data_IF_384096562724
#
_entry.id   IF_384096562724
#
_cell.length_a   1.000
_cell.length_b   1.000
_cell.length_c   1.000
_cell.angle_alpha   90.00
_cell.angle_beta   90.00
_cell.angle_gamma   90.00
#
_symmetry.space_group_name_H-M   'P 1'
#
loop_
_entity.id
_entity.type
_entity.pdbx_description
1 polymer ?
#
# COMPACT_ATOMS: atom_id res chain seq x y z
N UNK A 1 -42.28 -19.06 21.52
CA UNK A 1 -41.16 -18.27 21.22
C UNK A 1 -41.25 -17.22 21.22
N UNK A 2 -40.94 -16.44 22.56
CA UNK A 2 -41.27 -14.97 22.66
C UNK A 2 -40.10 -14.21 22.27
N UNK A 3 -40.26 -13.65 20.75
CA UNK A 3 -38.88 -12.67 20.11
C UNK A 3 -38.63 -11.47 20.75
N UNK A 4 -37.47 -11.34 21.89
CA UNK A 4 -37.65 -10.25 22.44
C UNK A 4 -37.11 -8.96 21.89
N UNK A 5 -37.74 -8.57 21.68
CA UNK A 5 -37.82 -7.21 20.54
C UNK A 5 -36.88 -5.81 21.77
N UNK A 6 -35.58 -5.71 20.93
CA UNK A 6 -34.50 -4.92 21.50
C UNK A 6 -34.95 -3.48 21.69
N UNK A 7 -35.07 -3.07 23.44
CA UNK A 7 -35.28 -1.91 23.36
C UNK A 7 -34.76 -0.49 23.54
N UNK A 8 -35.53 0.75 22.80
CA UNK A 8 -35.59 1.68 22.15
C UNK A 8 -34.25 2.00 23.13
N UNK A 9 -33.62 1.83 24.32
CA UNK A 9 -32.69 2.29 25.04
C UNK A 9 -31.57 1.61 24.45
N UNK A 10 -31.57 0.18 23.76
CA UNK A 10 -30.52 -0.52 23.76
C UNK A 10 -30.09 0.09 22.67
N UNK A 11 -31.00 0.52 21.35
CA UNK A 11 -30.89 0.72 20.08
C UNK A 11 -29.97 2.22 20.15
N UNK A 12 -30.18 2.99 21.15
CA UNK A 12 -29.86 4.23 21.45
C UNK A 12 -27.76 4.23 21.86
N UNK A 13 -28.06 3.43 23.12
CA UNK A 13 -26.70 2.97 23.62
C UNK A 13 -25.39 2.40 21.94
N UNK A 14 -26.24 1.32 21.21
CA UNK A 14 -25.47 1.15 20.51
C UNK A 14 -25.16 2.35 19.34
N UNK A 15 -26.28 2.79 18.73
CA UNK A 15 -25.35 4.23 17.97
C UNK A 15 -24.85 5.00 18.76
N UNK A 16 -24.44 5.10 19.55
CA UNK A 16 -23.82 6.07 20.22
C UNK A 16 -22.47 5.68 20.48
N UNK A 17 -21.92 3.99 21.08
CA UNK A 17 -21.13 3.39 20.48
C UNK A 17 -20.24 3.44 19.34
N UNK A 18 -21.18 3.31 18.25
CA UNK A 18 -20.54 3.19 16.81
C UNK A 18 -20.24 4.68 16.37
N UNK A 19 -21.01 5.89 17.33
CA UNK A 19 -20.52 6.69 16.45
C UNK A 19 -19.28 7.27 17.08
N UNK A 20 -18.63 6.64 18.45
CA UNK A 20 -17.54 7.20 18.94
C UNK A 20 -16.62 5.98 18.79
N UNK A 21 -16.76 4.89 17.98
CA UNK A 21 -15.63 3.90 17.04
C UNK A 21 -15.56 4.59 15.85
N UNK A 22 -16.63 5.20 15.20
CA UNK A 22 -16.34 5.71 14.04
C UNK A 22 -15.63 7.29 14.03
N UNK A 23 -15.57 8.16 15.24
CA UNK A 23 -14.82 8.94 14.83
C UNK A 23 -13.31 8.71 15.70
N UNK A 24 -13.10 8.15 16.87
CA UNK A 24 -11.99 7.58 17.13
C UNK A 24 -11.01 7.26 15.79
N UNK A 25 -11.69 6.45 15.01
CA UNK A 25 -11.27 6.13 13.68
C UNK A 25 -11.19 7.31 12.14
N UNK A 26 -11.44 7.94 12.68
CA UNK A 26 -11.19 9.08 11.52
C UNK A 26 -10.63 10.17 12.16
N UNK A 27 -10.71 10.26 13.75
CA UNK A 27 -9.37 11.17 14.01
C UNK A 27 -7.72 10.50 13.89
N UNK A 28 -8.01 9.34 14.10
CA UNK A 28 -6.69 8.88 13.87
C UNK A 28 -5.69 9.16 12.46
N UNK A 29 -7.00 8.86 11.66
CA UNK A 29 -6.56 9.20 10.10
C UNK A 29 -6.23 10.80 9.69
N UNK A 30 -6.83 11.49 10.31
CA UNK A 30 -6.25 13.29 10.64
C UNK A 30 -5.19 13.61 11.17
N UNK A 31 -4.56 12.83 11.94
CA UNK A 31 -2.91 12.53 12.52
C UNK A 31 -1.94 12.20 11.50
N UNK A 32 -1.97 11.97 10.25
CA UNK A 32 -0.89 11.36 9.62
C UNK A 32 -0.58 12.79 8.67
N UNK A 33 -0.81 14.25 9.21
CA UNK A 33 -0.33 15.20 8.80
C UNK A 33 1.05 15.67 9.59
N UNK A 34 1.47 14.79 9.84
CA UNK A 34 2.80 15.02 10.86
C UNK A 34 4.34 14.58 9.86
N UNK A 35 4.72 15.56 9.05
CA UNK A 35 5.84 14.95 7.95
C UNK A 35 7.08 14.24 8.81
N UNK A 36 7.12 13.75 9.69
CA UNK A 36 8.17 13.23 11.05
C UNK A 36 7.25 11.48 10.86
N UNK A 37 6.27 11.29 10.25
CA UNK A 37 5.85 9.78 10.19
C UNK A 37 7.24 8.81 9.27
N UNK A 38 8.09 8.25 10.15
CA UNK A 38 9.09 7.77 9.26
C UNK A 38 8.43 6.37 7.91
N UNK A 39 9.12 7.11 6.78
CA UNK A 39 8.39 6.69 5.36
C UNK A 39 8.36 5.05 6.09
N UNK A 40 7.26 4.44 5.24
CA UNK A 40 7.56 2.81 5.78
C UNK A 40 6.51 2.23 4.41
N UNK A 41 6.59 1.02 4.03
CA UNK A 41 5.97 0.49 3.21
C UNK A 41 4.32 0.65 3.75
N UNK A 42 3.95 0.96 4.49
CA UNK A 42 2.44 0.95 4.83
C UNK A 42 2.05 2.38 4.43
N UNK A 43 2.82 3.19 4.73
CA UNK A 43 2.55 4.87 4.70
C UNK A 43 3.13 5.41 3.23
N UNK A 44 3.79 4.85 2.28
CA UNK A 44 4.47 5.07 0.87
C UNK A 44 3.53 5.62 -0.15
N UNK A 45 2.10 4.57 -0.07
CA UNK A 45 1.23 5.79 -1.08
C UNK A 45 0.66 7.35 -0.58
N UNK A 46 0.57 7.39 0.69
CA UNK A 46 0.71 8.52 1.73
C UNK A 46 1.71 9.53 1.19
N UNK A 47 2.86 9.26 1.22
CA UNK A 47 4.49 9.87 1.46
C UNK A 47 4.63 9.94 0.04
N UNK A 48 4.20 9.16 -1.05
CA UNK A 48 3.76 9.63 -2.79
C UNK A 48 2.72 10.92 -3.13
N UNK A 49 1.49 10.46 -2.54
CA UNK A 49 0.85 11.43 -2.74
C UNK A 49 0.82 12.84 -2.00
N UNK A 50 2.46 12.88 -1.42
CA UNK A 50 2.15 14.88 -0.72
C UNK A 50 3.11 15.41 -1.31
N UNK A 51 3.46 14.69 -3.03
CA UNK A 51 3.67 15.29 -4.03
C UNK A 51 2.46 16.10 -4.99
N UNK A 52 1.34 16.28 -4.47
CA UNK A 52 0.48 16.35 -5.04
C UNK A 52 0.31 17.25 -6.51
N UNK A 53 1.29 18.06 -7.02
CA UNK A 53 1.38 18.66 -7.69
C UNK A 53 2.10 17.96 -9.25
N UNK A 54 2.47 17.00 -9.38
CA UNK A 54 2.66 16.25 -10.18
C UNK A 54 1.59 15.17 -11.03
N UNK A 55 1.85 14.80 -11.99
CA UNK A 55 1.02 13.90 -12.72
C UNK A 55 1.19 12.15 -12.09
N UNK A 56 2.25 12.23 -11.85
CA UNK A 56 2.44 10.53 -11.74
C UNK A 56 3.86 10.69 -10.65
N UNK A 57 4.17 10.21 -9.40
CA UNK A 57 5.32 9.84 -8.52
C UNK A 57 5.78 8.79 -8.49
N UNK A 58 6.95 8.02 -8.74
CA UNK A 58 7.07 7.37 -8.06
C UNK A 58 8.85 7.13 -7.37
N UNK A 59 8.72 6.09 -6.68
CA UNK A 59 10.07 5.37 -6.63
C UNK A 59 11.10 4.27 -6.32
N UNK A 60 11.90 4.79 -7.02
CA UNK A 60 12.91 3.96 -7.93
C UNK A 60 13.79 3.34 -6.87
N UNK A 61 13.87 2.53 -6.81
CA UNK A 61 15.31 2.30 -6.14
C UNK A 61 16.11 1.02 -7.16
N UNK A 62 17.60 1.50 -6.97
CA UNK A 62 18.77 0.41 -7.96
C UNK A 62 19.53 -0.34 -7.21
N UNK A 63 20.14 -1.05 -7.75
CA UNK A 63 21.06 -2.34 -7.42
C UNK A 63 20.95 -2.59 -6.06
N UNK A 64 21.23 -2.39 -4.97
CA UNK A 64 20.94 -3.71 -3.93
C UNK A 64 19.56 -2.87 -3.06
N UNK A 65 18.54 -1.53 -3.45
CA UNK A 65 17.41 -1.35 -2.66
C UNK A 65 17.78 -0.51 -1.60
N UNK A 66 19.18 0.09 -1.11
CA UNK A 66 19.69 0.72 0.16
C UNK A 66 19.72 1.98 -0.37
N UNK A 67 19.07 2.47 -1.55
CA UNK A 67 18.76 3.96 -1.79
C UNK A 67 17.82 4.09 -2.93
N UNK A 68 17.20 4.71 -2.89
CA UNK A 68 15.71 5.19 -3.75
C UNK A 68 15.48 6.97 -3.82
N UNK A 69 15.24 6.82 -4.91
CA UNK A 69 14.84 8.13 -5.81
C UNK A 69 13.46 8.34 -5.67
N UNK A 70 12.63 9.48 -5.40
CA UNK A 70 11.44 9.96 -5.79
C UNK A 70 12.04 10.79 -6.99
N UNK A 71 10.60 10.41 -8.01
CA UNK A 71 10.60 10.77 -9.16
C UNK A 71 9.32 11.36 -9.56
N UNK A 72 9.12 12.87 -9.41
CA UNK A 72 8.24 13.41 -9.55
C UNK A 72 8.23 13.66 -11.97
N UNK A 73 7.22 13.12 -12.53
CA UNK A 73 6.89 13.12 -13.84
C UNK A 73 7.91 13.07 -14.42
N UNK A 74 9.21 12.56 -13.64
CA UNK A 74 10.45 11.21 -14.30
C UNK A 74 11.60 12.59 -13.81
N UNK A 75 11.19 13.68 -12.47
CA UNK A 75 12.21 14.73 -12.24
C UNK A 75 12.70 14.39 -10.45
N UNK A 76 13.99 14.19 -10.59
CA UNK A 76 14.45 13.29 -9.12
C UNK A 76 13.66 14.74 -8.23
N UNK A 77 13.01 14.70 -7.33
CA UNK A 77 12.39 15.29 -6.30
C UNK A 77 12.73 15.34 -4.84
N UNK A 78 13.11 14.50 -4.84
CA UNK A 78 14.30 13.43 -3.14
C UNK A 78 14.51 12.21 -3.23
N UNK A 79 15.32 11.96 -1.95
CA UNK A 79 16.42 10.72 -2.54
C UNK A 79 15.81 10.38 -0.42
N UNK A 80 15.94 8.68 -0.84
CA UNK A 80 15.26 8.35 0.37
C UNK A 80 16.51 7.17 0.64
N UNK A 81 17.41 6.85 1.83
CA UNK A 81 18.03 5.83 2.27
C UNK A 81 17.75 4.64 3.28
N UNK A 82 18.05 3.68 3.13
CA UNK A 82 17.70 2.97 4.15
C UNK A 82 16.44 2.53 4.41
N UNK A 83 15.27 2.97 3.19
CA UNK A 83 13.99 2.20 3.53
C UNK A 83 13.75 0.77 2.64
N UNK A 84 14.34 0.32 1.97
CA UNK A 84 14.48 -0.86 1.31
C UNK A 84 15.86 -1.77 1.21
N UNK A 85 16.08 -2.87 1.35
CA UNK A 85 17.31 -3.32 0.74
C UNK A 85 16.79 -5.01 0.01
N UNK A 86 17.88 -5.78 -0.38
CA UNK A 86 17.86 -6.76 -1.55
C UNK A 86 16.77 -7.51 -0.98
N UNK A 87 16.20 -7.97 0.68
CA UNK A 87 15.66 -8.50 0.94
C UNK A 87 13.72 -8.78 -0.08
N UNK A 88 13.83 -7.70 -0.52
CA UNK A 88 12.43 -6.71 -0.93
C UNK A 88 12.33 -7.54 -1.75
N UNK A 89 10.89 -8.36 -2.31
CA UNK A 89 10.41 -8.77 -3.41
C UNK A 89 9.06 -8.43 -3.56
N UNK A 90 8.40 -8.13 -4.89
CA UNK A 90 7.65 -7.84 -5.81
C UNK A 90 6.47 -8.82 -6.30
N UNK A 91 5.47 -8.95 -5.89
CA UNK A 91 4.20 -9.86 -6.57
C UNK A 91 3.05 -9.22 -7.10
N UNK A 92 2.86 -10.14 -8.18
CA UNK A 92 1.10 -9.68 -8.77
C UNK A 92 0.58 -10.83 -8.43
N UNK A 93 -0.74 -10.43 -8.11
CA UNK A 93 -1.67 -12.10 -7.64
C UNK A 93 -2.47 -11.93 -9.15
N UNK A 94 -2.40 -13.06 -9.36
CA UNK A 94 -2.83 -13.86 -10.76
C UNK A 94 -4.03 -14.75 -9.75
N UNK A 95 -5.28 -14.66 -10.02
CA UNK A 95 -6.50 -15.80 -9.87
C UNK A 95 -6.11 -17.33 -9.87
N UNK A 96 -5.63 -17.67 -11.07
CA UNK A 96 -5.04 -19.22 -11.51
C UNK A 96 -3.98 -19.67 -11.15
N UNK A 97 -3.29 -18.82 -10.16
CA UNK A 97 -1.96 -19.32 -10.06
C UNK A 97 -1.25 -18.65 -8.42
N UNK A 98 -1.99 -17.52 -7.64
CA UNK A 98 -2.06 -17.20 -6.68
C UNK A 98 -1.12 -16.10 -7.11
N UNK A 99 0.10 -16.12 -6.23
CA UNK A 99 1.19 -14.82 -6.68
C UNK A 99 2.30 -15.24 -7.63
N UNK A 100 2.86 -14.77 -8.79
CA UNK A 100 4.09 -14.84 -9.49
C UNK A 100 4.53 -13.18 -9.04
N UNK A 101 6.02 -13.80 -9.14
CA UNK A 101 6.84 -12.79 -8.65
C UNK A 101 7.31 -12.04 -10.00
N UNK A 102 7.46 -10.51 -9.94
CA UNK A 102 7.49 -9.55 -10.44
C UNK A 102 8.69 -9.91 -10.88
N UNK A 103 9.64 -9.66 -12.07
CA UNK A 103 10.69 -9.64 -13.48
C UNK A 103 11.48 -8.40 -12.71
N UNK A 104 12.41 -8.27 -12.23
CA UNK A 104 13.34 -6.72 -12.19
C UNK A 104 13.46 -6.24 -13.74
N UNK A 105 12.53 -5.01 -13.21
CA UNK A 105 13.03 -4.20 -14.74
C UNK A 105 14.24 -3.50 -14.83
N UNK A 106 14.28 -3.14 -16.40
CA UNK A 106 16.02 -2.61 -16.80
C UNK A 106 15.50 -1.01 -16.79
N UNK A 107 16.23 -0.16 -16.22
CA UNK A 107 16.15 1.67 -16.29
C UNK A 107 17.49 1.57 -17.01
N UNK A 108 17.17 2.55 -17.91
CA UNK A 108 18.34 3.43 -18.27
C UNK A 108 18.30 5.05 -18.07
N UNK A 109 19.42 5.33 -17.28
CA UNK A 109 19.32 6.85 -17.39
C UNK A 109 19.58 7.94 -18.14
N UNK A 110 20.23 8.84 -17.63
CA UNK A 110 19.82 9.91 -19.02
C UNK A 110 21.34 10.00 -19.84
N UNK A 111 22.20 9.40 -19.30
CA UNK A 111 23.45 8.92 -20.23
C UNK A 111 23.47 7.38 -20.52
N UNK A 112 22.14 7.16 -20.67
CA UNK A 112 21.59 5.41 -21.85
C UNK A 112 22.83 4.90 -21.05
N UNK A 113 22.99 5.16 -19.75
CA UNK A 113 23.86 3.45 -19.25
C UNK A 113 22.72 2.59 -18.32
N UNK A 114 22.44 1.78 -18.65
CA UNK A 114 21.74 0.29 -17.57
C UNK A 114 21.93 0.08 -16.76
N UNK A 115 21.23 0.66 -15.61
CA UNK A 115 20.77 0.22 -14.13
C UNK A 115 19.69 -0.75 -13.70
N UNK A 116 19.84 -1.63 -12.89
CA UNK A 116 19.36 -2.99 -12.39
C UNK A 116 18.12 -2.27 -11.40
N UNK A 117 17.19 -2.19 -11.61
CA UNK A 117 15.80 -1.91 -11.16
C UNK A 117 15.98 -3.15 -10.08
N UNK A 118 15.98 -2.55 -8.56
CA UNK A 118 16.07 -3.05 -7.31
C UNK A 118 14.31 -3.36 -7.01
N UNK A 119 13.73 -2.12 -7.01
CA UNK A 119 12.46 -2.12 -6.77
C UNK A 119 11.67 -0.73 -7.29
N UNK A 120 10.37 -0.50 -7.32
CA UNK A 120 9.72 0.60 -8.50
C UNK A 120 8.20 0.30 -8.05
N UNK A 121 7.79 1.35 -7.62
CA UNK A 121 6.29 1.37 -7.00
C UNK A 121 6.11 3.25 -7.48
N UNK A 122 5.10 2.73 -8.99
CA UNK A 122 4.50 3.86 -9.01
C UNK A 122 2.91 4.50 -8.63
N UNK A 123 2.49 6.00 -7.99
CA UNK A 123 1.53 6.44 -8.16
C UNK A 123 0.61 7.32 -9.18
N UNK A 124 -0.50 7.53 -9.22
CA UNK A 124 -0.95 8.74 -10.22
C UNK A 124 -1.74 9.98 -9.13
N UNK A 125 -1.54 10.91 -9.91
CA UNK A 125 -2.40 12.11 -8.85
C UNK A 125 -3.40 11.43 -7.90
N UNK A 126 -4.28 10.68 -8.56
CA UNK A 126 -5.29 10.48 -8.16
C UNK A 126 -5.24 9.16 -6.64
N UNK A 127 -3.92 8.73 -6.50
CA UNK A 127 -3.29 7.92 -5.88
C UNK A 127 -3.29 6.64 -5.75
N UNK A 128 -3.70 6.09 -7.31
CA UNK A 128 -3.86 5.03 -7.81
C UNK A 128 -2.52 4.24 -8.19
N UNK A 129 -2.25 3.16 -7.90
CA UNK A 129 -0.80 2.68 -7.75
C UNK A 129 -0.40 1.39 -8.41
N UNK A 130 0.29 1.02 -8.63
CA UNK A 130 0.20 -0.07 -9.68
C UNK A 130 -0.15 -1.55 -8.17
N UNK A 131 -0.89 -2.74 -8.91
CA UNK A 131 -1.06 -3.56 -7.98
C UNK A 131 0.11 -4.63 -7.83
N UNK A 132 0.37 -4.31 -6.64
CA UNK A 132 1.45 -5.81 -6.32
C UNK A 132 1.34 -5.64 -4.79
N UNK A 133 2.01 -6.68 -4.68
CA UNK A 133 2.00 -7.46 -3.05
C UNK A 133 3.31 -7.50 -2.67
N UNK A 134 4.17 -6.76 -1.75
CA UNK A 134 5.12 -6.54 -1.75
C UNK A 134 5.71 -7.25 -0.57
N UNK A 135 6.43 -8.18 -0.61
CA UNK A 135 6.90 -9.24 0.93
C UNK A 135 9.16 -8.22 1.34
N UNK A 136 8.72 -8.01 2.31
CA UNK A 136 9.77 -7.40 2.74
C UNK A 136 9.86 -7.75 4.48
N UNK A 137 11.12 -8.28 4.94
CA UNK A 137 11.34 -7.98 6.73
C UNK A 137 10.52 -9.34 7.28
N UNK A 138 10.03 -10.15 6.46
CA UNK A 138 8.95 -11.17 6.92
C UNK A 138 7.64 -10.78 7.18
N UNK A 139 7.24 -9.82 6.45
CA UNK A 139 6.03 -9.39 6.65
C UNK A 139 5.26 -8.78 5.12
N UNK A 140 4.40 -8.98 4.69
CA UNK A 140 3.73 -8.77 2.94
C UNK A 140 2.80 -7.66 3.14
N UNK A 141 2.80 -7.06 2.50
CA UNK A 141 2.24 -5.32 1.96
C UNK A 141 1.16 -5.06 0.77
N UNK A 142 -0.21 -5.54 0.76
CA UNK A 142 -1.06 -5.44 -0.36
C UNK A 142 -0.93 -3.73 -0.63
N UNK A 143 -0.85 -3.59 -1.91
CA UNK A 143 -0.78 -2.16 -2.67
C UNK A 143 -1.97 -2.47 -3.80
N UNK A 144 -2.75 -3.17 -4.02
CA UNK A 144 -3.71 -3.80 -4.41
C UNK A 144 -5.15 -2.82 -4.35
N UNK A 145 -5.47 -2.43 -3.37
CA UNK A 145 -6.54 -1.89 -2.79
C UNK A 145 -6.37 -0.09 -3.38
N UNK A 146 -6.85 0.28 -4.12
CA UNK A 146 -7.19 1.54 -5.00
C UNK A 146 -7.53 2.39 -3.87
N UNK A 147 -8.67 2.54 -3.16
CA UNK A 147 -9.13 3.07 -2.17
C UNK A 147 -9.01 3.10 -0.61
N UNK A 148 -8.07 2.56 0.19
CA UNK A 148 -7.99 2.45 0.83
C UNK A 148 -6.39 1.62 1.79
N UNK A 149 -6.29 1.91 2.85
CA UNK A 149 -4.72 1.71 3.10
C UNK A 149 -4.13 0.28 2.93
N UNK A 150 -2.66 0.96 2.78
CA UNK A 150 -1.79 -0.51 2.33
C UNK A 150 -2.35 -1.64 3.43
N UNK A 151 -2.61 -2.60 3.00
CA UNK A 151 -2.97 -3.90 3.97
C UNK A 151 -1.77 -4.74 4.31
N UNK A 152 -1.70 -5.40 5.75
CA UNK A 152 -0.12 -6.29 5.76
C UNK A 152 -0.75 -7.27 6.22
N UNK A 153 0.36 -8.51 6.07
CA UNK A 153 -0.24 -9.67 6.34
C UNK A 153 1.07 -10.51 7.40
N UNK A 154 1.08 -11.60 7.46
CA UNK A 154 2.15 -12.11 8.49
C UNK A 154 2.94 -13.35 7.45
N UNK A 155 2.16 -13.41 5.97
CA UNK A 155 2.64 -14.16 5.00
C UNK A 155 2.01 -14.10 3.52
N UNK A 156 2.60 -14.68 2.25
CA UNK A 156 2.55 -14.35 1.26
C UNK A 156 1.35 -15.09 1.24
N UNK A 157 0.89 -16.40 1.95
CA UNK A 157 -0.35 -17.56 1.75
C UNK A 157 -1.60 -16.80 2.50
N UNK A 158 -1.52 -16.48 3.30
CA UNK A 158 -2.54 -15.05 4.09
C UNK A 158 -2.74 -14.24 3.27
N UNK A 159 -2.06 -13.28 2.72
CA UNK A 159 -2.44 -12.40 1.27
C UNK A 159 -3.48 -13.00 0.13
N UNK A 160 -3.02 -14.20 -0.06
CA UNK A 160 -3.50 -14.80 -1.21
C UNK A 160 -4.90 -15.52 -0.75
N UNK A 161 -5.12 -15.79 0.62
CA UNK A 161 -6.03 -16.27 1.11
C UNK A 161 -7.14 -15.01 1.16
N UNK A 162 -6.75 -14.25 1.90
CA UNK A 162 -7.41 -13.43 1.88
C UNK A 162 -8.24 -12.39 0.30
N UNK A 163 -7.41 -12.64 -0.66
CA UNK A 163 -8.24 -12.32 -2.20
C UNK A 163 -9.15 -13.23 -2.51
N UNK A 164 -8.90 -14.66 -2.05
CA UNK A 164 -9.60 -15.30 -2.68
C UNK A 164 -11.20 -15.68 -2.23
N UNK A 165 -10.92 -15.07 -1.14
CA UNK A 165 -12.38 -14.74 -0.14
C UNK A 165 -13.43 -13.59 -0.33
N UNK A 166 -12.26 -12.70 -0.81
CA UNK A 166 -13.27 -11.33 -1.32
C UNK A 166 -13.15 -11.28 -3.21
N UNK A 167 -12.72 -12.45 -3.50
CA UNK A 167 -13.44 -13.06 -5.31
C UNK A 167 -14.44 -13.48 -4.92
N UNK A 168 -14.92 -14.51 -3.99
CA UNK A 168 -15.57 -15.37 -3.72
C UNK A 168 -17.11 -14.51 -3.36
N UNK A 169 -16.85 -13.83 -2.77
CA UNK A 169 -18.10 -12.63 -2.05
C UNK A 169 -18.22 -11.97 -3.01
N UNK A 170 -17.41 -11.26 -3.92
CA UNK A 170 -17.72 -10.27 -5.17
C UNK A 170 -18.86 -11.10 -6.16
N UNK A 171 -18.55 -12.52 -6.54
CA UNK A 171 -18.99 -13.45 -7.40
C UNK A 171 -20.60 -14.06 -6.68
N UNK A 172 -21.05 -13.43 -5.55
CA UNK A 172 -22.47 -13.83 -4.80
C UNK A 172 -23.08 -13.09 -5.10
#
# INVERSE_FOLDING_TARGET
MQKRAFSLIELLIVIVIIGVVYTLAITNMNKLSDPKEKLTLLTLKEYLLSFSDAKRVKLLCLDDCSNCDILADNEKVANVEDFLDESVKSYRYESAYGTVEKQKEVYFNLDNVQERVCFSYEIDKSGVGDQVIIAFKNRVYDFTPYLTQTLQYDSLEEAVRFKRELEEEVKR
#
